data_IF_433765139861
#
_entry.id   IF_433765139861
#
_cell.length_a   1.000
_cell.length_b   1.000
_cell.length_c   1.000
_cell.angle_alpha   90.00
_cell.angle_beta   90.00
_cell.angle_gamma   90.00
#
_symmetry.space_group_name_H-M   'P 1'
#
loop_
_entity.id
_entity.type
_entity.pdbx_description
1 polymer ?
#
# COMPACT_ATOMS: atom_id res chain seq x y z
N UNK A 1 -67.40 -30.55 -35.23
CA UNK A 1 -65.87 -30.85 -35.25
C UNK A 1 -65.55 -30.02 -34.36
N UNK A 2 -64.62 -30.02 -33.62
CA UNK A 2 -63.91 -29.11 -32.68
C UNK A 2 -62.55 -29.17 -32.24
N UNK A 3 -61.08 -28.72 -33.11
CA UNK A 3 -60.25 -28.91 -32.84
C UNK A 3 -59.80 -28.46 -31.97
N UNK A 4 -59.00 -28.93 -31.01
CA UNK A 4 -57.89 -28.47 -29.92
C UNK A 4 -56.71 -28.23 -30.22
N UNK A 5 -56.07 -26.96 -30.46
CA UNK A 5 -54.99 -26.27 -30.59
C UNK A 5 -54.02 -27.08 -28.97
N UNK A 6 -52.86 -27.59 -29.29
CA UNK A 6 -52.08 -28.00 -28.06
C UNK A 6 -51.12 -27.07 -28.03
N UNK A 7 -51.32 -26.45 -26.49
CA UNK A 7 -50.60 -25.74 -26.06
C UNK A 7 -48.79 -26.02 -25.54
N UNK A 8 -48.29 -24.97 -26.43
CA UNK A 8 -46.53 -25.00 -26.13
C UNK A 8 -46.14 -24.99 -24.81
N UNK A 9 -45.09 -25.46 -23.97
CA UNK A 9 -45.05 -25.39 -22.82
C UNK A 9 -43.15 -24.55 -22.63
N UNK A 10 -43.92 -23.39 -21.66
CA UNK A 10 -42.67 -22.52 -21.61
C UNK A 10 -41.24 -23.02 -20.77
N UNK A 11 -39.79 -23.26 -21.09
CA UNK A 11 -39.19 -23.36 -19.80
C UNK A 11 -38.99 -22.50 -18.90
N UNK A 12 -38.49 -23.40 -17.64
CA UNK A 12 -38.41 -22.06 -16.77
C UNK A 12 -37.11 -21.30 -16.88
N UNK A 13 -37.23 -19.99 -16.42
CA UNK A 13 -36.67 -18.98 -16.33
C UNK A 13 -35.11 -19.48 -15.60
N UNK A 14 -33.93 -19.31 -16.16
CA UNK A 14 -32.93 -19.24 -14.70
C UNK A 14 -32.63 -18.28 -13.96
N UNK A 15 -32.82 -18.49 -12.64
CA UNK A 15 -32.36 -17.78 -12.03
C UNK A 15 -30.47 -17.05 -11.86
N UNK A 16 -30.62 -15.60 -12.40
CA UNK A 16 -29.60 -15.03 -12.14
C UNK A 16 -28.50 -14.98 -10.90
N UNK A 17 -26.73 -15.97 -10.82
CA UNK A 17 -26.49 -15.89 -9.80
C UNK A 17 -26.41 -14.14 -9.07
N UNK A 18 -26.50 -14.46 -7.67
CA UNK A 18 -25.95 -13.47 -6.62
C UNK A 18 -24.56 -13.14 -7.06
N UNK A 19 -24.50 -11.95 -7.63
CA UNK A 19 -23.68 -11.11 -7.27
C UNK A 19 -23.33 -10.59 -5.92
N UNK A 20 -22.40 -11.53 -5.43
CA UNK A 20 -21.81 -11.28 -4.03
C UNK A 20 -20.96 -9.33 -4.29
N UNK A 21 -21.93 -8.63 -2.96
CA UNK A 21 -21.82 -7.21 -3.36
C UNK A 21 -20.58 -6.90 -3.08
N UNK A 22 -19.46 -5.83 -3.56
CA UNK A 22 -18.08 -5.81 -3.68
C UNK A 22 -18.09 -5.13 -2.12
N UNK A 23 -16.84 -5.99 -1.33
CA UNK A 23 -16.75 -5.97 -0.23
C UNK A 23 -16.20 -4.21 -0.24
N UNK A 24 -16.57 -3.16 0.34
CA UNK A 24 -16.22 -2.05 0.87
C UNK A 24 -14.78 -2.04 1.46
N UNK A 25 -14.08 -1.82 1.38
CA UNK A 25 -12.69 -1.91 2.22
C UNK A 25 -12.81 -0.76 3.62
N UNK A 26 -12.52 -1.49 4.72
CA UNK A 26 -12.81 -0.45 5.50
C UNK A 26 -12.15 0.43 5.50
N UNK A 27 -12.56 1.70 6.73
CA UNK A 27 -11.60 3.21 6.38
C UNK A 27 -10.33 2.95 6.77
N UNK A 28 -9.27 3.27 6.00
CA UNK A 28 -7.95 2.93 6.31
C UNK A 28 -7.70 3.86 7.52
N UNK A 29 -7.41 2.99 8.77
CA UNK A 29 -6.95 3.97 9.94
C UNK A 29 -5.57 3.98 9.85
N UNK A 30 -5.05 5.53 9.94
CA UNK A 30 -3.47 5.59 10.22
C UNK A 30 -2.50 4.59 11.03
N UNK A 31 -2.33 4.04 10.95
CA UNK A 31 -1.01 2.94 12.25
C UNK A 31 -0.50 4.31 12.75
N UNK A 32 -0.46 3.35 14.47
CA UNK A 32 -0.21 4.22 15.16
C UNK A 32 1.48 4.31 15.09
N UNK A 33 2.14 3.80 14.34
CA UNK A 33 3.72 4.08 14.09
C UNK A 33 4.16 4.91 13.32
N UNK A 34 3.10 5.21 12.26
CA UNK A 34 3.17 6.42 11.25
C UNK A 34 2.69 7.61 12.08
N UNK A 35 1.94 7.59 12.88
CA UNK A 35 1.14 8.95 13.79
C UNK A 35 2.70 9.28 14.39
N UNK A 36 3.57 8.28 15.22
CA UNK A 36 4.47 8.42 16.03
C UNK A 36 5.60 8.76 15.35
N UNK A 37 5.79 8.53 14.07
CA UNK A 37 7.33 8.97 13.20
C UNK A 37 6.48 10.20 12.84
N UNK A 38 5.05 10.83 12.13
CA UNK A 38 5.54 12.21 11.87
C UNK A 38 5.28 13.11 13.05
N UNK A 39 5.13 12.78 13.88
CA UNK A 39 5.47 13.69 15.72
C UNK A 39 6.78 14.22 15.73
N UNK A 40 7.49 12.72 15.72
CA UNK A 40 9.15 12.85 15.48
C UNK A 40 9.70 13.45 15.14
N UNK A 41 9.35 13.23 13.29
CA UNK A 41 9.58 13.70 11.75
C UNK A 41 9.10 15.73 12.30
N UNK A 42 8.30 16.28 12.76
CA UNK A 42 8.02 17.37 12.79
C UNK A 42 8.40 18.18 13.79
N UNK A 43 9.00 17.90 15.48
CA UNK A 43 10.10 17.95 15.84
C UNK A 43 11.13 17.90 15.58
N UNK A 44 11.86 17.42 15.38
CA UNK A 44 13.10 16.90 14.51
C UNK A 44 13.05 18.49 13.18
N UNK A 45 11.92 18.58 12.33
CA UNK A 45 12.41 19.49 11.26
C UNK A 45 11.73 20.85 11.37
N UNK A 46 11.57 21.09 13.18
CA UNK A 46 11.18 22.60 13.39
C UNK A 46 11.98 22.84 13.77
N UNK A 47 13.53 21.98 13.58
CA UNK A 47 14.26 22.98 13.97
C UNK A 47 15.42 23.22 12.71
N UNK A 48 15.63 24.13 11.82
CA UNK A 48 16.57 24.03 10.35
C UNK A 48 17.84 23.74 10.77
N UNK A 49 18.82 23.92 12.31
CA UNK A 49 19.91 23.44 12.19
C UNK A 49 19.84 21.91 12.80
N UNK A 50 18.80 21.28 12.60
CA UNK A 50 18.96 19.53 12.62
C UNK A 50 18.42 19.52 11.51
N UNK A 51 17.67 19.94 10.28
CA UNK A 51 17.65 19.77 8.78
C UNK A 51 17.49 20.80 8.24
N UNK A 52 18.48 20.75 6.87
CA UNK A 52 18.55 22.36 6.38
C UNK A 52 17.72 22.57 5.39
N UNK A 53 17.10 21.88 4.51
CA UNK A 53 16.06 21.34 3.57
C UNK A 53 15.90 20.08 2.78
N UNK A 54 14.44 19.62 2.75
CA UNK A 54 14.25 18.08 2.29
C UNK A 54 15.36 17.16 2.63
N UNK A 55 16.29 17.34 3.27
CA UNK A 55 16.66 16.34 4.04
C UNK A 55 16.77 15.75 5.11
N UNK A 56 17.74 14.76 5.56
CA UNK A 56 17.14 13.48 6.61
C UNK A 56 15.91 12.64 6.54
N UNK A 57 16.82 11.42 6.74
CA UNK A 57 15.86 10.29 6.16
C UNK A 57 14.88 10.12 7.92
N UNK A 58 13.87 9.65 7.78
CA UNK A 58 12.65 8.81 8.55
C UNK A 58 11.98 7.76 8.18
N UNK A 59 11.95 7.04 8.71
CA UNK A 59 10.98 5.75 9.04
C UNK A 59 10.48 5.59 10.14
N UNK A 60 9.37 4.42 9.88
CA UNK A 60 8.93 3.23 11.13
C UNK A 60 8.62 2.40 10.44
N UNK A 61 8.54 1.13 11.25
CA UNK A 61 8.06 0.35 10.99
C UNK A 61 6.94 -0.31 11.51
N UNK A 62 6.25 -1.68 10.95
CA UNK A 62 4.76 -2.02 11.87
C UNK A 62 3.96 -3.08 11.28
N UNK A 63 3.61 -3.46 11.80
CA UNK A 63 2.81 -4.92 11.06
C UNK A 63 1.48 -4.75 11.27
N UNK A 64 1.13 -5.08 9.61
CA UNK A 64 0.23 -5.14 8.55
C UNK A 64 -1.10 -6.41 8.73
N UNK A 65 -1.67 -6.53 7.78
CA UNK A 65 -2.54 -7.74 7.57
C UNK A 65 -2.77 -7.61 6.21
N UNK A 66 -2.00 -7.93 5.64
CA UNK A 66 -1.97 -8.24 3.95
C UNK A 66 -3.44 -8.18 3.50
N UNK A 67 -4.04 -7.40 2.40
CA UNK A 67 -5.11 -7.67 1.99
C UNK A 67 -5.54 -9.13 0.87
N UNK A 68 -4.29 -9.22 0.56
CA UNK A 68 -4.26 -10.16 -0.56
C UNK A 68 -4.20 -12.02 0.40
N UNK A 69 -3.26 -11.80 0.77
CA UNK A 69 -2.74 -12.92 1.88
C UNK A 69 -3.56 -12.88 3.35
N UNK A 70 -4.03 -12.47 3.75
CA UNK A 70 -4.70 -12.31 5.25
C UNK A 70 -3.66 -12.49 6.25
N UNK A 71 -2.51 -12.98 5.51
CA UNK A 71 -0.73 -12.91 6.41
C UNK A 71 -0.45 -11.53 7.13
N UNK A 72 0.00 -11.80 8.21
CA UNK A 72 0.80 -10.59 8.72
C UNK A 72 2.03 -10.44 7.66
N UNK A 73 2.11 -8.96 7.43
CA UNK A 73 3.10 -8.16 6.75
C UNK A 73 3.89 -7.66 7.40
N UNK A 74 5.06 -7.26 7.20
CA UNK A 74 5.79 -5.60 7.88
C UNK A 74 6.02 -5.01 6.97
N UNK A 75 5.41 -3.88 6.81
CA UNK A 75 5.66 -2.47 6.02
C UNK A 75 6.63 -1.99 6.96
N UNK A 76 7.23 -0.60 5.87
CA UNK A 76 8.22 0.29 6.44
C UNK A 76 7.70 1.57 5.45
N UNK A 77 7.18 2.55 6.49
CA UNK A 77 6.57 3.84 6.06
C UNK A 77 8.40 4.75 5.77
N UNK A 78 8.81 5.57 4.84
CA UNK A 78 9.74 6.01 5.17
C UNK A 78 9.72 7.25 4.53
N UNK A 79 9.91 8.50 4.74
CA UNK A 79 9.79 9.80 4.00
C UNK A 79 10.65 9.70 2.55
N UNK A 80 9.35 10.37 1.47
CA UNK A 80 9.90 10.75 0.48
C UNK A 80 10.61 11.46 -0.17
N UNK A 81 11.23 11.25 -1.18
CA UNK A 81 11.98 11.99 -2.10
C UNK A 81 11.56 13.64 -2.38
N UNK A 82 12.14 14.34 -1.20
CA UNK A 82 11.61 16.08 -1.42
C UNK A 82 11.01 16.60 -0.34
N UNK A 83 10.48 15.53 0.48
CA UNK A 83 9.69 15.77 1.45
C UNK A 83 10.64 16.59 2.67
N UNK A 84 10.08 17.23 3.43
CA UNK A 84 10.46 18.02 4.37
C UNK A 84 9.80 17.40 5.59
N UNK A 85 11.02 17.25 7.16
CA UNK A 85 10.09 16.52 8.04
C UNK A 85 9.31 17.24 8.90
N UNK A 86 9.70 18.52 8.99
CA UNK A 86 8.83 19.84 9.04
C UNK A 86 7.66 19.73 8.89
N UNK A 87 7.19 19.42 7.84
CA UNK A 87 5.96 19.75 7.72
C UNK A 87 5.58 18.21 6.70
N UNK A 88 6.04 16.94 7.03
CA UNK A 88 5.66 15.60 6.66
C UNK A 88 4.63 15.20 6.13
N UNK A 89 3.84 14.57 5.78
CA UNK A 89 2.33 14.03 6.33
C UNK A 89 2.40 12.58 5.86
N UNK A 90 1.10 11.90 5.84
CA UNK A 90 1.18 10.33 6.05
C UNK A 90 1.17 9.78 4.11
N UNK A 91 0.83 10.96 3.28
CA UNK A 91 0.99 10.70 1.67
C UNK A 91 2.01 11.39 0.93
N UNK A 92 3.24 12.00 2.34
CA UNK A 92 4.34 12.31 1.79
C UNK A 92 4.95 10.95 2.18
N UNK A 93 4.78 9.60 2.81
CA UNK A 93 5.38 8.13 3.16
C UNK A 93 5.22 7.61 1.97
N UNK A 94 6.52 7.04 2.03
CA UNK A 94 6.27 6.09 0.38
C UNK A 94 6.56 4.41 1.52
N UNK A 95 5.21 3.79 0.90
CA UNK A 95 5.23 2.35 2.11
C UNK A 95 5.82 1.04 1.09
N UNK A 96 6.83 0.68 1.85
CA UNK A 96 7.54 -0.42 1.28
C UNK A 96 7.20 -1.53 2.07
N UNK A 97 7.13 -3.34 1.34
CA UNK A 97 7.05 -4.37 1.90
C UNK A 97 8.30 -4.38 2.54
N UNK A 98 8.53 -4.79 3.47
CA UNK A 98 9.99 -4.93 4.69
C UNK A 98 10.89 -6.24 4.06
N UNK A 99 10.13 -7.22 3.89
CA UNK A 99 10.54 -8.40 3.28
C UNK A 99 10.83 -8.32 2.18
N UNK A 100 10.39 -7.43 1.13
CA UNK A 100 11.19 -7.35 -0.14
C UNK A 100 12.15 -6.22 -0.58
N UNK A 101 12.48 -5.15 0.71
CA UNK A 101 13.20 -4.10 0.28
C UNK A 101 14.43 -5.07 1.14
N UNK A 102 14.27 -5.89 1.71
CA UNK A 102 15.85 -6.68 2.55
C UNK A 102 16.34 -8.26 1.65
N UNK A 103 15.10 -8.28 0.73
CA UNK A 103 15.82 -9.23 -0.44
C UNK A 103 16.39 -7.92 -1.43
N UNK A 104 16.02 -7.32 -1.25
CA UNK A 104 17.13 -6.18 -2.46
C UNK A 104 18.76 -6.33 -2.10
N UNK A 105 19.32 -6.96 -1.09
CA UNK A 105 20.24 -6.88 -1.08
C UNK A 105 21.10 -7.83 -1.71
N UNK A 106 20.61 -8.96 -2.03
CA UNK A 106 20.86 -10.35 -2.29
C UNK A 106 21.10 -9.61 -4.25
N UNK A 107 20.24 -9.52 -4.84
CA UNK A 107 20.56 -8.78 -6.33
C UNK A 107 20.90 -7.43 -6.30
N UNK A 108 21.67 -7.00 -5.58
CA UNK A 108 22.19 -5.78 -5.44
C UNK A 108 23.82 -5.67 -6.28
N UNK A 109 23.51 -5.57 -7.25
CA UNK A 109 25.01 -5.77 -8.39
C UNK A 109 25.86 -5.13 -7.64
N UNK A 110 26.11 -4.07 -7.07
CA UNK A 110 27.07 -3.30 -5.97
C UNK A 110 27.18 -1.78 -6.52
N UNK A 111 28.04 -1.05 -6.24
CA UNK A 111 27.84 0.45 -6.24
C UNK A 111 28.01 1.31 -7.33
N UNK A 112 29.20 0.33 -8.41
CA UNK A 112 29.01 0.91 -9.92
C UNK A 112 27.61 0.88 -10.52
N UNK A 113 26.57 0.07 -10.17
CA UNK A 113 25.08 0.18 -10.62
C UNK A 113 24.26 0.38 -9.64
N UNK A 114 24.58 1.25 -8.67
CA UNK A 114 23.48 1.57 -7.68
C UNK A 114 21.98 2.59 -8.24
N UNK A 115 22.43 3.30 -9.46
CA UNK A 115 21.16 3.51 -10.16
C UNK A 115 19.85 2.29 -10.44
N UNK A 116 20.52 1.75 -10.77
CA UNK A 116 19.56 0.15 -11.14
C UNK A 116 18.60 0.04 -9.22
N UNK A 117 19.13 -0.20 -8.08
CA UNK A 117 18.36 -0.16 -7.09
C UNK A 117 17.06 1.21 -7.30
N UNK A 118 17.11 2.11 -7.48
CA UNK A 118 16.24 2.72 -7.64
C UNK A 118 14.88 2.39 -8.77
N UNK A 119 15.06 1.92 -9.54
CA UNK A 119 13.71 1.11 -10.43
C UNK A 119 13.46 -0.34 -9.09
N UNK A 120 14.38 -0.70 -8.50
CA UNK A 120 14.16 -2.43 -8.04
C UNK A 120 13.08 -1.96 -6.78
N UNK A 121 13.37 -0.54 -6.15
CA UNK A 121 12.36 -0.27 -5.09
C UNK A 121 11.00 -0.08 -5.33
N UNK A 122 10.39 0.15 -6.91
CA UNK A 122 9.15 0.16 -6.91
C UNK A 122 8.29 -1.50 -6.99
N UNK A 123 9.23 -2.53 -6.53
CA UNK A 123 8.98 -3.77 -6.46
C UNK A 123 8.53 -3.99 -5.48
N UNK A 124 8.94 -3.38 -4.42
CA UNK A 124 9.10 -3.52 -3.02
C UNK A 124 7.28 -2.66 -2.37
N UNK A 125 6.68 -1.53 -3.20
CA UNK A 125 5.63 -0.54 -3.11
C UNK A 125 4.59 -1.60 -2.41
N UNK A 126 4.20 -1.16 -1.30
CA UNK A 126 2.74 -1.46 -1.28
C UNK A 126 2.04 -0.46 -1.05
N UNK A 127 0.22 -1.22 -1.57
CA UNK A 127 -0.94 -0.12 -2.07
C UNK A 127 -1.08 0.69 -3.27
N UNK A 128 0.14 0.22 -4.45
CA UNK A 128 0.17 0.99 -5.64
C UNK A 128 -1.48 0.22 -6.49
#
# INVERSE_FOLDING_TARGET
>A
MASAVPSEATPPEATPPHATPPRVAPPRVTPPEVVALLERAHRLGSDPRTTNYAGGNASAKGLVTDPVTGGATTLMWVKGSGGDLGTLTEDGLAVLRLDRLRALAEVYPGVEREDEMVAAFDHCLYGK
#
